data_IF_228539705804
#
_entry.id   IF_228539705804
#
_cell.length_a   1.000
_cell.length_b   1.000
_cell.length_c   1.000
_cell.angle_alpha   90.00
_cell.angle_beta   90.00
_cell.angle_gamma   90.00
#
_symmetry.space_group_name_H-M   'P 1'
#
loop_
_entity.id
_entity.type
_entity.pdbx_description
1 polymer ?
#
# COMPACT_ATOMS: atom_id res chain seq x y z
N UNK A 1 27.55 -15.89 -19.46
CA UNK A 1 26.66 -16.29 -18.73
C UNK A 1 25.32 -15.45 -18.59
N UNK A 2 24.87 -15.05 -19.45
CA UNK A 2 23.53 -14.23 -19.67
C UNK A 2 22.43 -15.11 -20.63
N UNK A 3 22.65 -16.03 -21.31
CA UNK A 3 22.06 -16.85 -21.97
C UNK A 3 21.30 -18.29 -21.21
N UNK A 4 22.00 -18.44 -20.36
CA UNK A 4 21.58 -19.59 -19.33
C UNK A 4 20.22 -19.09 -17.96
N UNK A 5 20.90 -17.70 -18.04
CA UNK A 5 19.64 -17.61 -17.05
C UNK A 5 18.16 -17.18 -17.64
N UNK A 6 18.31 -16.42 -18.69
CA UNK A 6 16.69 -16.57 -20.12
C UNK A 6 16.05 -17.52 -20.44
N UNK A 7 16.90 -18.87 -20.53
CA UNK A 7 16.28 -20.00 -21.10
C UNK A 7 15.63 -20.94 -19.73
N UNK A 8 16.29 -20.67 -18.44
CA UNK A 8 15.77 -21.20 -17.09
C UNK A 8 13.91 -20.21 -17.15
N UNK A 9 14.20 -19.23 -16.96
CA UNK A 9 12.71 -17.96 -17.23
C UNK A 9 11.90 -18.22 -18.09
N UNK A 10 12.26 -18.59 -19.22
CA UNK A 10 10.89 -19.19 -20.37
C UNK A 10 10.60 -20.35 -19.59
N UNK A 11 11.18 -21.48 -19.63
CA UNK A 11 10.56 -22.47 -18.90
C UNK A 11 9.98 -22.40 -18.00
N UNK A 12 10.27 -21.93 -16.97
CA UNK A 12 9.27 -21.47 -15.73
C UNK A 12 8.07 -20.77 -16.13
N UNK A 13 7.93 -20.13 -17.08
CA UNK A 13 6.58 -19.51 -17.85
C UNK A 13 5.41 -20.43 -18.39
N UNK A 14 6.23 -21.36 -19.21
CA UNK A 14 5.15 -22.42 -19.83
C UNK A 14 4.44 -23.42 -18.55
N UNK A 15 5.26 -23.93 -17.87
CA UNK A 15 4.41 -24.09 -16.75
C UNK A 15 3.75 -23.84 -16.22
N UNK A 16 3.40 -22.18 -15.38
CA UNK A 16 2.54 -21.24 -14.64
C UNK A 16 1.49 -21.19 -16.11
N UNK A 17 1.71 -20.96 -17.61
CA UNK A 17 0.78 -21.32 -18.19
C UNK A 17 -0.21 -22.40 -18.19
N UNK A 18 0.85 -23.33 -18.73
CA UNK A 18 -0.32 -24.72 -18.43
C UNK A 18 -0.77 -24.99 -16.79
N UNK A 19 -0.28 -24.79 -15.74
CA UNK A 19 -1.35 -24.75 -14.58
C UNK A 19 -2.39 -24.18 -14.51
N UNK A 20 -2.28 -22.74 -15.14
CA UNK A 20 -3.30 -21.69 -15.16
C UNK A 20 -4.34 -22.16 -16.22
N UNK A 21 -3.99 -22.62 -17.20
CA UNK A 21 -5.05 -23.23 -18.15
C UNK A 21 -5.87 -24.30 -17.54
N UNK A 22 -5.11 -25.92 -17.45
CA UNK A 22 -5.51 -26.92 -16.21
C UNK A 22 -6.84 -26.54 -15.20
N UNK A 23 -5.70 -25.59 -13.98
CA UNK A 23 -6.63 -24.91 -13.03
C UNK A 23 -7.67 -24.42 -13.53
N UNK A 24 -8.25 -23.72 -14.30
CA UNK A 24 -9.42 -23.06 -14.98
C UNK A 24 -10.11 -24.26 -15.43
N UNK A 25 -9.38 -25.18 -16.25
CA UNK A 25 -10.59 -26.05 -17.11
C UNK A 25 -11.12 -27.15 -16.04
N UNK A 26 -10.15 -27.23 -14.73
CA UNK A 26 -10.24 -28.29 -13.72
C UNK A 26 -11.67 -27.81 -12.74
N UNK A 27 -11.46 -26.38 -12.22
CA UNK A 27 -12.41 -25.90 -11.92
C UNK A 27 -13.58 -25.82 -12.54
N UNK A 28 -13.93 -25.09 -13.66
CA UNK A 28 -14.95 -25.37 -14.53
C UNK A 28 -15.30 -26.89 -14.72
N UNK A 29 -14.78 -27.68 -14.48
CA UNK A 29 -15.57 -29.18 -14.44
C UNK A 29 -15.86 -29.63 -13.41
N UNK A 30 -15.34 -29.15 -12.46
CA UNK A 30 -15.95 -29.56 -10.75
C UNK A 30 -16.97 -28.84 -10.51
N UNK A 31 -17.18 -27.84 -10.86
CA UNK A 31 -18.83 -26.97 -11.32
C UNK A 31 -19.20 -26.23 -12.51
N UNK A 32 -19.24 -28.04 -13.00
CA UNK A 32 -19.87 -27.81 -14.35
C UNK A 32 -21.17 -27.58 -14.53
N UNK A 33 -22.07 -27.09 -14.56
CA UNK A 33 -23.58 -27.03 -14.64
C UNK A 33 -24.25 -26.99 -16.43
N UNK A 34 -24.98 -27.95 -16.80
CA UNK A 34 -25.24 -27.66 -18.31
C UNK A 34 -26.24 -26.35 -18.50
N UNK A 35 -27.38 -26.18 -17.15
CA UNK A 35 -28.15 -25.14 -16.75
C UNK A 35 -27.47 -23.66 -17.21
N UNK A 36 -26.51 -23.61 -17.00
CA UNK A 36 -25.80 -22.24 -16.52
C UNK A 36 -24.45 -22.14 -17.28
N UNK A 37 -24.40 -22.00 -18.21
CA UNK A 37 -23.17 -22.72 -19.08
C UNK A 37 -22.23 -21.27 -19.11
N UNK A 38 -22.68 -19.92 -18.96
CA UNK A 38 -22.06 -18.68 -18.55
C UNK A 38 -21.47 -18.52 -17.23
N UNK A 39 -22.20 -19.52 -16.27
CA UNK A 39 -21.10 -19.43 -14.91
C UNK A 39 -19.94 -20.49 -15.10
N UNK A 40 -20.26 -21.46 -15.91
CA UNK A 40 -18.76 -22.44 -16.52
C UNK A 40 -17.68 -21.88 -16.99
N UNK A 41 -18.05 -20.60 -18.02
CA UNK A 41 -16.71 -20.00 -18.33
C UNK A 41 -16.23 -18.86 -17.45
N UNK A 42 -17.35 -18.15 -16.70
CA UNK A 42 -16.46 -17.65 -15.40
C UNK A 42 -15.93 -18.18 -14.80
N UNK A 43 -15.83 -19.35 -14.07
CA UNK A 43 -15.00 -20.11 -13.52
C UNK A 43 -13.62 -19.89 -14.16
N UNK A 44 -13.74 -20.45 -15.47
CA UNK A 44 -12.74 -20.94 -16.64
C UNK A 44 -12.06 -19.59 -16.59
N UNK A 45 -12.61 -18.50 -16.31
CA UNK A 45 -11.59 -17.48 -16.96
C UNK A 45 -10.98 -16.57 -15.53
N UNK A 46 -11.83 -16.69 -14.72
CA UNK A 46 -11.40 -16.44 -13.43
C UNK A 46 -10.67 -16.68 -12.44
N UNK A 47 -10.50 -18.01 -13.09
CA UNK A 47 -8.67 -19.30 -12.10
C UNK A 47 -8.21 -19.10 -13.05
N UNK A 48 -8.42 -18.68 -14.45
CA UNK A 48 -7.40 -18.69 -15.72
C UNK A 48 -6.58 -17.65 -14.79
N UNK A 49 -6.96 -16.35 -14.94
CA UNK A 49 -6.54 -15.01 -14.81
C UNK A 49 -5.91 -15.40 -13.22
N UNK A 50 -6.56 -15.67 -12.04
CA UNK A 50 -5.63 -15.60 -10.79
C UNK A 50 -4.53 -16.59 -10.83
N UNK A 51 -4.54 -17.57 -11.68
CA UNK A 51 -3.31 -18.17 -12.06
C UNK A 51 -1.91 -17.55 -12.91
N UNK A 52 -2.53 -16.49 -14.00
CA UNK A 52 -1.82 -15.56 -14.29
C UNK A 52 -1.48 -14.40 -13.52
N UNK A 53 -2.15 -14.00 -12.42
CA UNK A 53 -1.65 -13.28 -11.66
C UNK A 53 -0.46 -13.84 -10.33
N UNK A 54 -0.81 -15.00 -9.85
CA UNK A 54 0.16 -15.91 -9.41
C UNK A 54 1.75 -16.35 -9.78
N UNK A 55 1.57 -16.39 -11.35
CA UNK A 55 2.40 -17.14 -12.05
C UNK A 55 3.44 -15.70 -12.43
N UNK A 56 3.01 -13.93 -12.40
CA UNK A 56 3.71 -13.24 -13.11
C UNK A 56 3.91 -13.25 -14.39
N UNK A 57 2.66 -14.27 -15.36
CA UNK A 57 2.94 -14.28 -16.82
C UNK A 57 2.47 -13.25 -17.40
N UNK A 58 2.29 -12.15 -17.32
CA UNK A 58 1.85 -10.92 -17.72
C UNK A 58 1.42 -9.76 -16.80
N UNK A 59 1.78 -8.83 -17.26
CA UNK A 59 1.48 -7.71 -16.41
C UNK A 59 0.37 -7.12 -15.72
N UNK A 60 0.05 -7.00 -14.66
CA UNK A 60 -1.09 -7.44 -13.76
C UNK A 60 -2.15 -6.78 -14.37
N UNK A 61 -1.75 -5.57 -15.04
CA UNK A 61 -3.20 -4.65 -15.48
C UNK A 61 -3.62 -5.47 -17.15
N UNK A 62 -2.51 -5.85 -17.37
CA UNK A 62 -2.79 -6.65 -18.72
C UNK A 62 -3.82 -8.00 -18.32
N UNK A 63 -3.51 -8.64 -17.86
CA UNK A 63 -4.45 -9.63 -17.21
C UNK A 63 -6.00 -8.83 -16.72
N UNK A 64 -5.64 -8.20 -15.86
CA UNK A 64 -7.16 -7.30 -15.15
C UNK A 64 -7.89 -7.24 -16.77
N UNK A 65 -7.14 -6.76 -17.83
CA UNK A 65 -8.35 -5.85 -18.70
C UNK A 65 -8.51 -7.07 -19.92
N UNK A 66 -7.97 -8.29 -20.19
CA UNK A 66 -7.97 -9.35 -20.64
C UNK A 66 -9.40 -9.92 -19.81
N UNK A 67 -9.19 -10.23 -18.86
CA UNK A 67 -10.28 -10.97 -18.11
C UNK A 67 -11.37 -10.04 -18.19
N UNK A 68 -11.60 -8.58 -18.04
CA UNK A 68 -12.87 -8.00 -18.56
C UNK A 68 -13.44 -8.35 -20.17
N UNK A 69 -12.24 -8.20 -21.01
CA UNK A 69 -12.55 -8.35 -22.07
C UNK A 69 -13.49 -10.09 -22.41
N UNK A 70 -12.54 -10.70 -21.94
CA UNK A 70 -13.24 -12.31 -21.38
C UNK A 70 -14.53 -12.36 -21.30
N UNK A 71 -14.94 -11.22 -20.37
CA UNK A 71 -16.36 -11.60 -19.63
C UNK A 71 -17.38 -10.85 -20.56
N UNK A 72 -17.16 -9.67 -21.39
CA UNK A 72 -17.79 -9.07 -22.53
C UNK A 72 -18.19 -9.81 -23.41
N UNK A 73 -17.02 -10.35 -24.19
CA UNK A 73 -16.82 -11.37 -25.48
C UNK A 73 -17.71 -12.37 -25.25
N UNK A 74 -17.54 -13.24 -24.21
CA UNK A 74 -17.92 -14.54 -23.84
C UNK A 74 -19.29 -14.32 -23.76
N UNK A 75 -20.19 -13.20 -22.96
CA UNK A 75 -21.61 -12.31 -22.72
C UNK A 75 -21.82 -12.71 -21.05
N UNK A 76 -20.11 -12.88 -20.18
CA UNK A 76 -21.02 -13.31 -19.20
C UNK A 76 -21.45 -12.09 -18.37
N UNK A 77 -20.98 -10.71 -18.51
CA UNK A 77 -21.36 -9.35 -18.53
C UNK A 77 -21.09 -8.47 -19.48
N UNK A 78 -22.44 -7.75 -19.28
CA UNK A 78 -22.42 -7.10 -19.97
C UNK A 78 -21.33 -5.22 -19.79
N UNK A 79 -21.15 -4.67 -20.56
CA UNK A 79 -19.98 -3.39 -20.47
C UNK A 79 -20.02 -2.82 -19.60
N UNK A 80 -21.13 -2.36 -19.08
CA UNK A 80 -21.47 -1.64 -17.97
C UNK A 80 -21.34 -2.52 -16.98
N UNK A 81 -21.33 -3.52 -16.34
CA UNK A 81 -20.80 -4.20 -15.41
C UNK A 81 -19.60 -4.71 -15.17
N UNK A 82 -19.30 -4.88 -16.33
CA UNK A 82 -17.89 -5.61 -16.32
C UNK A 82 -16.38 -3.83 -15.79
N UNK A 83 -17.31 -3.28 -16.09
CA UNK A 83 -16.37 -1.73 -15.80
C UNK A 83 -16.81 -1.52 -14.98
N UNK A 84 -17.56 -1.58 -13.62
CA UNK A 84 -18.69 -1.10 -12.82
C UNK A 84 -17.09 -1.23 -11.70
N UNK A 85 -16.37 -1.79 -11.91
CA UNK A 85 -14.79 -0.91 -10.98
C UNK A 85 -14.60 0.13 -11.17
N UNK A 86 -14.62 1.11 -12.38
CA UNK A 86 -14.45 2.50 -12.39
C UNK A 86 -15.23 3.01 -11.88
N UNK A 87 -16.47 2.85 -11.48
CA UNK A 87 -17.08 3.78 -11.27
C UNK A 87 -18.16 4.22 -9.15
N UNK A 88 -16.61 2.89 -9.13
CA UNK A 88 -16.40 3.14 -7.45
C UNK A 88 -15.50 4.08 -6.79
N UNK A 89 -15.66 4.42 -5.99
CA UNK A 89 -14.60 5.53 -5.02
C UNK A 89 -13.31 4.77 -5.30
N UNK A 90 -13.05 3.56 -5.47
CA UNK A 90 -11.72 2.85 -4.94
C UNK A 90 -10.56 3.46 -5.91
N UNK A 91 -10.66 3.06 -7.41
CA UNK A 91 -9.61 3.59 -7.73
C UNK A 91 -9.66 5.14 -8.10
N UNK A 92 -10.10 6.00 -7.52
CA UNK A 92 -10.21 7.34 -7.55
C UNK A 92 -9.47 7.78 -5.62
N UNK A 93 -9.92 6.88 -5.14
CA UNK A 93 -9.04 7.14 -3.73
C UNK A 93 -7.76 6.53 -4.00
N UNK A 94 -7.14 5.53 -4.56
CA UNK A 94 -6.07 4.74 -4.89
C UNK A 94 -5.39 5.61 -5.34
N UNK A 95 -5.86 6.43 -6.81
CA UNK A 95 -5.19 7.48 -7.20
C UNK A 95 -4.83 8.93 -6.66
N UNK A 96 -5.85 9.49 -6.10
CA UNK A 96 -5.95 10.24 -4.67
C UNK A 96 -4.50 9.93 -4.05
N UNK A 97 -4.81 8.44 -3.38
CA UNK A 97 -3.52 8.48 -2.08
C UNK A 97 -1.67 8.09 -2.50
N UNK A 98 -2.06 7.87 -3.95
CA UNK A 98 -0.40 7.65 -4.93
C UNK A 98 -0.15 9.51 -5.00
N UNK A 99 -0.83 10.23 -5.20
CA UNK A 99 -1.13 11.47 -5.72
C UNK A 99 -0.16 12.73 -4.45
N UNK A 100 -1.07 12.00 -2.70
CA UNK A 100 -1.26 12.73 -1.57
C UNK A 100 1.02 11.83 -1.24
N UNK A 101 1.07 10.53 -1.36
CA UNK A 101 2.58 9.91 -1.34
C UNK A 101 3.70 10.65 -2.32
N UNK A 102 3.14 11.38 -3.41
CA UNK A 102 4.03 12.20 -4.12
C UNK A 102 4.26 13.49 -3.15
N UNK A 103 3.17 13.72 -2.82
CA UNK A 103 2.98 15.42 -2.49
C UNK A 103 3.89 15.51 -1.33
N UNK A 104 3.77 14.25 -0.33
CA UNK A 104 4.48 14.05 0.71
C UNK A 104 5.81 13.92 0.89
N UNK A 105 6.42 13.06 -0.35
CA UNK A 105 7.50 12.92 -0.83
C UNK A 105 8.48 14.31 -1.12
N UNK A 106 7.81 15.40 -1.76
CA UNK A 106 8.44 16.70 -2.66
C UNK A 106 8.25 17.11 -1.87
N UNK A 107 7.88 17.50 -0.60
CA UNK A 107 7.53 18.34 0.70
C UNK A 107 8.40 17.83 1.58
N UNK A 108 8.56 16.60 1.51
CA UNK A 108 9.97 16.04 3.02
C UNK A 108 8.90 15.55 4.27
N UNK A 109 7.37 15.88 4.17
CA UNK A 109 7.15 15.87 5.26
C UNK A 109 6.99 14.28 5.65
N UNK A 110 6.60 13.33 5.06
CA UNK A 110 6.74 11.69 5.91
C UNK A 110 8.42 11.92 6.17
N UNK A 111 9.00 11.98 5.46
CA UNK A 111 10.61 12.03 6.15
C UNK A 111 10.87 12.38 7.74
N UNK A 112 10.23 13.71 7.77
CA UNK A 112 10.56 14.41 8.91
C UNK A 112 9.57 13.39 9.80
N UNK A 113 8.31 13.39 9.70
CA UNK A 113 7.53 12.85 10.60
C UNK A 113 8.28 11.60 11.22
N UNK A 114 8.64 10.32 10.68
CA UNK A 114 9.92 9.31 10.69
C UNK A 114 10.61 9.75 11.08
N UNK A 115 11.50 10.20 10.90
CA UNK A 115 13.15 10.67 11.57
C UNK A 115 13.03 11.30 13.00
N UNK A 116 11.85 12.11 13.22
CA UNK A 116 11.48 12.77 14.26
C UNK A 116 11.30 11.68 15.37
N UNK A 117 10.54 10.72 14.88
CA UNK A 117 9.59 9.87 15.82
C UNK A 117 10.90 8.81 16.01
N UNK A 118 11.45 8.36 15.18
CA UNK A 118 12.84 7.60 15.59
C UNK A 118 13.77 8.00 16.23
N UNK A 119 14.25 9.40 16.12
CA UNK A 119 14.93 10.74 16.84
C UNK A 119 14.49 10.30 18.24
N UNK A 120 13.38 10.49 18.51
CA UNK A 120 12.68 10.79 20.07
C UNK A 120 12.55 9.55 20.78
N UNK A 121 11.90 8.07 19.99
CA UNK A 121 11.37 7.37 20.86
C UNK A 121 12.29 6.12 20.64
N UNK A 122 13.12 6.28 19.31
CA UNK A 122 14.25 4.52 19.05
C UNK A 122 15.40 4.61 19.64
N UNK A 123 15.30 4.69 21.63
CA UNK A 123 16.32 4.05 22.18
C UNK A 123 17.37 3.15 22.51
N UNK A 124 15.92 1.93 22.37
CA UNK A 124 15.91 0.42 22.49
C UNK A 124 15.21 -0.03 21.23
N UNK A 125 15.96 -1.67 21.11
CA UNK A 125 15.11 -2.10 19.42
C UNK A 125 13.99 -2.27 19.96
N UNK A 126 13.62 -2.68 20.87
CA UNK A 126 12.05 -2.67 20.64
C UNK A 126 11.43 -0.70 20.89
N UNK A 127 12.53 0.10 21.48
CA UNK A 127 11.19 0.88 20.93
C UNK A 127 11.74 1.88 19.41
N UNK A 128 12.83 1.38 18.89
CA UNK A 128 12.85 1.59 17.04
C UNK A 128 12.17 1.14 16.83
N UNK A 129 11.17 -0.21 16.87
CA UNK A 129 10.13 -0.39 16.46
C UNK A 129 8.72 0.19 16.70
N UNK A 130 8.69 0.42 17.79
CA UNK A 130 7.72 1.40 18.48
C UNK A 130 7.58 2.73 17.53
N UNK A 131 8.76 3.30 17.41
CA UNK A 131 9.05 4.55 16.82
C UNK A 131 8.95 4.08 15.25
N UNK A 132 8.84 3.40 14.38
CA UNK A 132 8.49 2.95 13.11
C UNK A 132 7.01 2.93 13.16
N UNK A 133 6.10 1.91 14.65
CA UNK A 133 4.97 1.82 14.37
C UNK A 133 4.19 3.25 14.13
N UNK A 134 4.48 4.38 15.32
CA UNK A 134 3.64 5.34 15.67
C UNK A 134 4.00 6.29 14.39
N UNK A 135 5.33 6.55 13.63
CA UNK A 135 5.42 7.24 12.80
C UNK A 135 4.37 6.42 11.28
N UNK A 136 4.27 5.58 11.71
CA UNK A 136 3.68 4.43 10.34
C UNK A 136 2.20 5.46 10.76
N UNK A 137 1.98 4.82 11.77
CA UNK A 137 0.32 5.69 12.32
C UNK A 137 0.26 6.77 11.68
N UNK A 138 0.96 7.58 12.14
CA UNK A 138 0.90 9.00 12.18
C UNK A 138 0.88 9.58 10.24
N UNK A 139 1.37 8.47 9.62
CA UNK A 139 2.11 8.90 8.38
C UNK A 139 0.73 8.33 7.23
N UNK A 140 0.23 6.91 7.90
CA UNK A 140 -0.73 6.65 7.40
C UNK A 140 -1.99 6.97 7.62
N UNK A 141 -2.25 7.60 8.87
CA UNK A 141 -3.39 8.23 8.73
C UNK A 141 -3.79 9.54 7.57
N UNK A 142 -2.74 10.14 6.99
CA UNK A 142 -2.32 11.05 5.78
C UNK A 142 -2.39 10.57 4.74
N UNK A 143 -1.57 9.71 4.53
CA UNK A 143 -1.46 8.27 2.99
C UNK A 143 -1.94 7.33 3.15
N UNK A 144 -3.52 7.13 2.47
CA UNK A 144 -4.33 5.65 2.45
C UNK A 144 -3.54 5.02 1.44
N UNK A 145 -2.44 4.81 1.48
CA UNK A 145 -1.57 4.07 0.44
C UNK A 145 -0.25 3.51 1.07
N UNK A 146 -0.39 2.14 1.00
CA UNK A 146 0.49 1.29 1.83
C UNK A 146 1.88 0.88 1.25
N UNK A 147 1.89 1.28 0.06
CA UNK A 147 2.57 0.80 -0.77
C UNK A 147 3.75 2.18 -0.31
N UNK A 148 3.54 3.36 -0.77
CA UNK A 148 4.00 4.81 -0.93
C UNK A 148 4.37 5.01 0.96
N UNK A 149 3.89 4.23 1.73
CA UNK A 149 4.51 4.40 3.11
C UNK A 149 5.16 3.31 2.73
N UNK A 150 5.16 1.82 2.54
CA UNK A 150 6.45 1.01 2.82
C UNK A 150 7.71 1.55 2.07
N UNK A 151 7.55 2.28 0.43
CA UNK A 151 8.79 2.99 0.77
C UNK A 151 9.23 3.84 1.16
N UNK A 152 9.03 4.64 1.34
CA UNK A 152 9.39 5.88 2.16
C UNK A 152 10.49 5.20 3.73
N UNK A 153 9.48 4.34 4.60
CA UNK A 153 10.10 3.72 5.40
C UNK A 153 11.51 2.44 5.19
N UNK A 154 11.22 2.01 4.08
CA UNK A 154 12.02 1.21 3.69
C UNK A 154 13.42 2.04 2.88
N UNK A 155 13.41 3.12 2.77
CA UNK A 155 14.08 3.95 2.05
C UNK A 155 15.12 5.03 3.60
N UNK A 156 14.07 5.03 4.31
CA UNK A 156 14.77 5.16 6.10
C UNK A 156 15.50 4.47 6.10
N UNK A 157 14.84 2.89 6.60
CA UNK A 157 15.54 2.25 6.91
C UNK A 157 16.91 1.65 6.18
N UNK A 158 17.19 1.83 4.78
CA UNK A 158 18.49 1.42 3.58
C UNK A 158 19.03 2.40 4.09
N UNK A 159 18.55 3.51 4.21
CA UNK A 159 19.56 4.89 4.59
C UNK A 159 20.66 4.70 5.47
N UNK A 160 19.43 4.94 6.76
CA UNK A 160 19.97 4.14 8.48
C UNK A 160 21.06 2.69 8.23
N UNK A 161 20.94 1.86 7.50
CA UNK A 161 21.79 0.81 7.25
C UNK A 161 23.21 0.65 6.88
N UNK A 162 23.03 1.76 5.42
CA UNK A 162 24.25 2.41 4.65
C UNK A 162 24.89 3.49 5.70
N UNK A 163 24.63 4.23 6.68
CA UNK A 163 24.99 5.31 7.35
C UNK A 163 25.60 4.18 8.31
N UNK A 164 25.28 3.28 8.55
CA UNK A 164 25.97 2.25 9.74
C UNK A 164 26.81 1.73 9.07
N UNK A 165 26.77 1.07 8.24
CA UNK A 165 28.18 0.33 6.98
C UNK A 165 27.40 -1.09 7.47
N UNK A 166 26.63 -1.53 7.92
CA UNK A 166 25.89 -2.80 7.92
C UNK A 166 26.10 -3.25 7.13
N UNK A 167 26.26 -4.70 6.98
CA UNK A 167 26.23 -5.88 5.39
C UNK A 167 24.58 -5.74 5.23
N UNK A 168 24.41 -5.87 4.62
CA UNK A 168 22.72 -6.52 3.74
C UNK A 168 22.59 -8.00 4.14
N UNK A 169 23.24 -8.77 4.38
CA UNK A 169 22.79 -9.79 5.33
C UNK A 169 22.95 -9.97 6.77
N UNK A 170 23.53 -8.34 7.61
CA UNK A 170 23.64 -9.02 8.53
C UNK A 170 22.17 -9.12 9.53
N UNK A 171 22.07 -9.45 10.51
CA UNK A 171 20.50 -9.51 11.04
C UNK A 171 20.21 -8.09 11.64
N UNK A 172 20.99 -7.23 12.03
CA UNK A 172 20.87 -5.76 12.42
C UNK A 172 20.22 -5.21 11.54
N UNK A 173 20.87 -4.75 10.02
CA UNK A 173 19.93 -4.82 9.01
C UNK A 173 18.84 -5.12 8.43
N UNK A 174 18.83 -6.93 8.79
CA UNK A 174 17.29 -7.27 8.54
C UNK A 174 16.27 -6.80 9.58
N UNK A 175 16.53 -6.73 10.82
CA UNK A 175 16.37 -6.36 11.63
C UNK A 175 15.47 -4.78 11.91
N UNK A 176 15.89 -3.94 11.28
CA UNK A 176 15.63 -2.57 10.91
C UNK A 176 14.86 -2.02 9.65
N UNK A 177 15.08 -2.98 8.37
CA UNK A 177 13.92 -3.07 7.50
C UNK A 177 13.12 -4.04 8.09
N UNK A 178 12.92 -4.75 8.37
CA UNK A 178 11.75 -5.19 8.77
C UNK A 178 10.25 -4.69 9.80
N UNK A 179 10.97 -4.09 10.72
CA UNK A 179 10.79 -2.78 11.63
C UNK A 179 10.00 -2.22 11.07
N UNK A 180 11.26 -1.06 10.02
CA UNK A 180 10.30 -0.45 9.10
C UNK A 180 9.25 -0.99 8.03
N UNK A 181 9.33 -1.76 7.91
CA UNK A 181 7.95 -2.72 6.82
C UNK A 181 6.95 -3.14 7.80
N UNK A 182 6.68 -3.83 9.13
CA UNK A 182 6.09 -3.93 9.83
C UNK A 182 5.27 -2.56 10.51
N UNK A 183 6.22 -1.33 10.81
CA UNK A 183 5.42 -0.18 11.02
C UNK A 183 4.83 0.16 9.59
N UNK A 184 5.14 0.27 8.99
CA UNK A 184 4.35 0.81 7.85
C UNK A 184 2.92 0.02 7.45
N UNK A 185 3.25 -1.57 7.18
CA UNK A 185 2.32 -2.16 7.18
C UNK A 185 0.81 -2.42 7.91
N UNK A 186 1.26 -2.73 9.15
CA UNK A 186 0.38 -2.57 10.08
C UNK A 186 -0.32 -1.04 10.61
N UNK A 187 0.48 -0.16 10.20
CA UNK A 187 0.01 1.04 10.68
C UNK A 187 -1.04 1.37 9.08
N UNK A 188 -0.74 0.71 8.16
CA UNK A 188 -1.80 1.26 6.99
C UNK A 188 -3.02 0.44 7.03
N UNK A 189 -2.88 -0.91 7.36
CA UNK A 189 -3.73 -1.83 7.56
C UNK A 189 -4.79 -1.17 8.71
N UNK A 190 -4.65 -0.83 9.52
CA UNK A 190 -5.54 -0.12 10.92
C UNK A 190 -6.58 1.21 10.36
N UNK A 191 -6.18 1.88 9.23
CA UNK A 191 -6.91 2.65 8.48
C UNK A 191 -8.05 2.43 7.60
N UNK A 192 -9.64 2.67 7.55
CA UNK A 192 -10.31 2.20 6.34
C UNK A 192 -9.67 2.85 5.38
N UNK A 193 -9.43 4.00 4.75
CA UNK A 193 -9.72 4.28 3.17
C UNK A 193 -7.97 3.02 2.76
N UNK A 194 -7.64 2.19 3.85
CA UNK A 194 -6.73 1.06 3.20
C UNK A 194 -7.68 -0.27 2.68
N UNK A 195 -8.84 -0.41 3.14
CA UNK A 195 -9.66 -1.31 3.25
C UNK A 195 -11.09 -1.19 2.64
N UNK A 196 -11.37 -0.40 2.03
CA UNK A 196 -12.78 0.34 1.66
C UNK A 196 -13.02 -0.79 1.04
N UNK A 197 -12.49 -1.80 0.06
CA UNK A 197 -13.10 -2.23 -1.19
C UNK A 197 -13.55 -3.56 -0.64
N UNK A 198 -12.77 -4.30 0.45
CA UNK A 198 -13.29 -5.48 1.39
C UNK A 198 -14.12 -5.13 1.66
N UNK A 199 -14.35 -3.88 2.72
CA UNK A 199 -15.39 -3.71 3.68
C UNK A 199 -17.08 -2.90 2.96
N UNK A 200 -17.01 -2.84 1.72
CA UNK A 200 -18.54 -2.33 1.00
C UNK A 200 -18.78 -3.52 0.39
N UNK A 201 -17.95 -4.68 0.46
CA UNK A 201 -18.24 -5.63 -0.39
C UNK A 201 -19.22 -6.81 0.83
N UNK A 202 -18.84 -6.59 2.08
CA UNK A 202 -19.49 -6.90 3.20
C UNK A 202 -20.48 -6.16 3.55
N UNK A 203 -21.24 -4.83 2.71
CA UNK A 203 -22.27 -4.52 3.20
C UNK A 203 -22.81 -3.95 4.31
N UNK A 204 -21.57 -3.74 5.41
CA UNK A 204 -21.50 -2.85 6.61
C UNK A 204 -21.48 -1.90 6.34
N UNK A 205 -21.85 -0.73 7.21
CA UNK A 205 -21.44 0.62 7.28
C UNK A 205 -20.43 0.82 8.15
N UNK A 206 -19.57 1.44 8.06
CA UNK A 206 -18.87 1.98 8.69
C UNK A 206 -18.12 3.38 8.48
N UNK A 207 -18.12 3.81 9.83
CA UNK A 207 -17.29 4.90 9.65
C UNK A 207 -15.79 4.71 9.98
N UNK A 208 -15.25 6.06 9.82
CA UNK A 208 -13.50 5.95 9.65
C UNK A 208 -12.75 5.63 11.11
N UNK A 209 -13.64 5.91 12.05
CA UNK A 209 -13.63 5.88 13.49
C UNK A 209 -13.90 4.32 14.05
N UNK A 210 -14.95 4.02 13.73
CA UNK A 210 -15.56 2.70 14.17
C UNK A 210 -14.82 1.51 13.30
N UNK A 211 -14.22 2.08 12.39
CA UNK A 211 -13.46 0.62 11.67
C UNK A 211 -12.46 0.75 12.60
N UNK A 212 -11.34 2.14 13.25
CA UNK A 212 -10.14 2.11 13.43
C UNK A 212 -10.55 1.34 14.83
N UNK A 213 -11.61 1.53 15.70
CA UNK A 213 -12.02 1.20 17.39
C UNK A 213 -12.16 -0.73 16.94
N UNK A 214 -12.53 -0.71 15.84
CA UNK A 214 -12.73 -2.67 15.54
C UNK A 214 -11.91 -3.34 14.99
N UNK A 215 -11.24 -2.78 14.79
CA UNK A 215 -9.33 -3.25 14.17
C UNK A 215 -8.66 -2.98 15.05
N UNK A 216 -8.75 -2.55 16.32
CA UNK A 216 -7.30 -1.77 16.98
C UNK A 216 -6.66 -3.71 17.75
N UNK A 217 -7.80 -4.35 18.43
CA UNK A 217 -7.50 -5.82 18.84
C UNK A 217 -6.55 -6.58 17.87
N UNK A 218 -7.12 -6.60 16.68
CA UNK A 218 -6.41 -7.44 15.36
C UNK A 218 -4.68 -6.72 15.43
N UNK A 219 -4.48 -5.05 15.21
CA UNK A 219 -3.53 -4.34 15.17
C UNK A 219 -2.74 -4.55 16.19
N UNK A 220 -3.18 -4.92 17.34
CA UNK A 220 -2.26 -5.00 18.32
C UNK A 220 -1.80 -6.85 18.07
N UNK A 221 -2.61 -7.40 18.06
CA UNK A 221 -2.18 -8.70 17.86
C UNK A 221 -0.96 -8.54 16.70
N UNK A 222 -1.07 -8.43 15.62
CA UNK A 222 -0.47 -8.22 14.45
C UNK A 222 1.40 -7.32 15.06
N UNK A 223 1.31 -6.24 15.89
CA UNK A 223 2.30 -5.70 16.03
C UNK A 223 3.04 -6.80 17.90
N UNK A 224 2.39 -7.25 18.07
CA UNK A 224 2.74 -8.21 19.15
C UNK A 224 3.44 -9.33 18.63
N UNK A 225 2.78 -9.77 17.39
CA UNK A 225 3.37 -10.57 17.04
C UNK A 225 5.00 -10.57 16.17
N UNK A 226 4.75 -9.49 15.42
CA UNK A 226 5.70 -8.69 14.45
C UNK A 226 7.18 -8.38 15.67
N UNK A 227 6.62 -7.98 16.41
CA UNK A 227 7.85 -7.43 17.97
C UNK A 227 8.06 -8.95 18.20
N UNK A 228 7.42 -10.20 18.44
CA UNK A 228 8.22 -11.25 18.36
C UNK A 228 9.31 -11.57 17.47
N UNK A 229 8.67 -11.78 16.41
CA UNK A 229 9.30 -12.16 15.23
C UNK A 229 11.07 -11.35 15.26
N UNK A 230 10.99 -10.03 15.29
CA UNK A 230 11.81 -9.04 15.78
C UNK A 230 12.75 -9.36 16.95
N UNK A 231 12.34 -9.84 17.94
CA UNK A 231 12.62 -10.33 19.10
C UNK A 231 14.12 -11.06 18.66
N UNK A 232 13.32 -12.50 18.08
CA UNK A 232 13.73 -13.95 18.41
C UNK A 232 14.88 -13.77 17.03
N UNK A 233 14.43 -12.89 16.07
CA UNK A 233 15.63 -13.01 14.49
C UNK A 233 16.99 -11.89 15.01
N UNK A 234 16.67 -10.33 15.59
CA UNK A 234 17.92 -10.21 15.53
C UNK A 234 18.10 -8.56 16.96
N UNK A 235 17.38 -8.58 17.85
CA UNK A 235 17.08 -8.02 18.50
C UNK A 235 18.51 -7.82 19.52
N UNK A 236 19.21 -8.67 19.68
CA UNK A 236 20.49 -8.53 20.82
C UNK A 236 21.39 -7.58 19.79
N UNK A 237 22.04 -8.31 18.43
CA UNK A 237 22.34 -7.71 17.81
C UNK A 237 22.57 -6.41 17.27
N UNK A 238 21.21 -6.08 17.08
CA UNK A 238 20.69 -4.35 17.00
C UNK A 238 20.82 -3.58 18.26
N UNK A 239 21.14 -3.95 19.55
CA UNK A 239 21.06 -3.61 20.68
C UNK A 239 22.66 -2.50 20.52
N UNK A 240 23.91 -3.21 20.24
CA UNK A 240 24.92 -2.83 20.06
C UNK A 240 24.92 -1.26 18.88
N UNK A 241 24.01 -1.63 18.08
CA UNK A 241 23.96 -0.17 16.89
C UNK A 241 22.78 0.80 17.23
N UNK A 242 21.96 0.73 18.30
CA UNK A 242 21.07 1.59 18.36
C UNK A 242 20.97 2.88 18.68
N UNK A 243 22.11 3.09 19.52
CA UNK A 243 22.61 4.91 20.03
C UNK A 243 23.19 5.17 18.54
N UNK A 244 23.92 4.52 17.53
CA UNK A 244 24.03 5.22 16.28
C UNK A 244 23.18 5.32 15.46
N UNK A 245 22.16 4.60 15.01
CA UNK A 245 20.95 4.71 14.62
C UNK A 245 20.04 5.81 14.66
N UNK A 246 19.98 5.76 15.97
CA UNK A 246 19.04 7.29 16.60
C UNK A 246 19.92 8.74 16.14
N UNK A 247 21.56 8.70 16.50
CA UNK A 247 22.45 9.62 15.98
C UNK A 247 21.99 9.86 14.22
N UNK A 248 22.16 8.49 13.89
CA UNK A 248 21.74 8.65 12.02
C UNK A 248 20.41 9.75 12.14
N UNK A 249 19.41 9.11 12.45
CA UNK A 249 18.02 10.02 12.62
C UNK A 249 18.49 10.97 12.66
N UNK A 250 18.73 12.10 13.68
CA UNK A 250 19.17 13.12 14.63
C UNK A 250 19.88 14.38 13.24
N UNK A 251 20.99 13.69 13.13
CA UNK A 251 22.07 14.01 11.89
C UNK A 251 20.78 14.50 10.58
N UNK A 252 20.02 13.32 10.14
CA UNK A 252 19.37 13.15 8.82
C UNK A 252 18.24 14.09 9.11
N UNK A 253 17.67 14.40 10.12
CA UNK A 253 16.74 15.20 10.47
C UNK A 253 17.03 16.61 10.59
N UNK A 254 18.23 16.91 10.98
CA UNK A 254 19.28 18.58 11.27
C UNK A 254 19.38 18.83 10.00
N UNK A 255 19.46 17.83 8.74
CA UNK A 255 20.01 18.13 7.75
C UNK A 255 18.54 19.10 6.71
N UNK A 256 17.37 18.28 7.54
CA UNK A 256 15.60 19.22 6.67
C UNK A 256 15.97 20.34 7.19
N UNK A 257 16.62 20.67 8.29
CA UNK A 257 16.41 22.24 8.62
C UNK A 257 14.91 22.61 9.59
N UNK A 258 14.81 23.59 9.77
CA UNK A 258 13.27 24.33 10.18
C UNK A 258 12.29 23.81 9.05
N UNK A 259 10.69 23.97 9.39
CA UNK A 259 9.62 23.40 8.62
C UNK A 259 9.84 24.44 7.29
N UNK A 260 9.64 23.92 6.25
CA UNK A 260 9.59 25.14 4.98
C UNK A 260 8.13 25.12 4.97
N UNK A 261 8.05 26.36 3.85
CA UNK A 261 6.54 26.87 3.63
C UNK A 261 5.30 25.84 3.70
N UNK A 262 6.22 24.86 2.37
CA UNK A 262 5.34 24.04 1.50
C UNK A 262 4.93 22.65 2.63
N UNK A 263 5.79 22.15 3.58
CA UNK A 263 5.82 21.35 4.79
C UNK A 263 4.44 22.19 5.37
N UNK A 264 4.33 22.88 5.63
CA UNK A 264 3.25 23.60 6.65
C UNK A 264 1.97 23.32 6.23
N UNK A 265 2.22 24.15 4.60
CA UNK A 265 0.83 24.13 3.68
C UNK A 265 0.42 22.52 3.60
N UNK A 266 1.27 21.09 3.27
CA UNK A 266 0.90 19.67 3.41
C UNK A 266 0.38 19.11 4.47
N UNK A 267 0.73 19.95 5.83
CA UNK A 267 0.41 19.61 7.29
C UNK A 267 -1.27 20.04 7.40
N UNK A 268 -1.17 21.18 7.29
CA UNK A 268 -2.82 22.03 7.12
C UNK A 268 -3.48 21.49 6.01
N UNK A 269 -3.30 20.55 5.12
CA UNK A 269 -4.28 20.01 4.21
C UNK A 269 -4.40 18.81 4.82
N UNK A 270 -3.49 18.03 5.66
CA UNK A 270 -3.49 16.60 5.92
C UNK A 270 -4.68 16.59 6.81
N UNK A 271 -4.13 17.66 8.09
CA UNK A 271 -4.96 18.14 9.59
C UNK A 271 -6.69 18.24 8.86
N UNK A 272 -6.74 19.03 7.80
CA UNK A 272 -7.74 18.92 7.09
C UNK A 272 -8.47 17.95 6.68
N UNK A 273 -7.91 17.04 6.00
CA UNK A 273 -8.78 15.97 5.32
C UNK A 273 -8.45 14.86 6.84
N UNK A 274 -8.33 14.80 7.18
CA UNK A 274 -7.91 14.02 9.00
C UNK A 274 -9.27 14.47 9.68
N UNK A 275 -9.81 15.81 9.31
CA UNK A 275 -10.92 16.78 10.57
C UNK A 275 -11.99 15.91 9.25
N UNK A 276 -11.98 15.83 8.75
CA UNK A 276 -13.16 16.02 7.90
C UNK A 276 -13.63 14.30 7.53
N UNK A 277 -12.63 13.43 7.38
CA UNK A 277 -12.93 12.13 7.78
C UNK A 277 -13.51 11.75 9.13
N UNK A 278 -12.78 12.43 10.25
CA UNK A 278 -13.26 12.17 11.71
C UNK A 278 -14.65 12.80 11.78
N UNK A 279 -15.40 14.27 11.08
CA UNK A 279 -16.24 14.55 11.22
C UNK A 279 -17.34 13.88 10.38
N UNK A 280 -16.98 13.13 9.23
CA UNK A 280 -17.98 12.15 8.27
C UNK A 280 -19.48 11.86 9.09
N UNK A 281 -19.30 11.32 10.57
CA UNK A 281 -21.18 11.28 10.90
C UNK A 281 -21.55 12.38 10.90
N UNK A 282 -21.01 13.79 11.50
CA UNK A 282 -22.09 14.65 11.29
C UNK A 282 -22.39 15.16 10.13
N UNK A 283 -21.54 15.86 9.36
CA UNK A 283 -21.77 16.46 7.76
C UNK A 283 -22.06 15.51 6.85
N UNK A 284 -22.02 14.37 7.18
CA UNK A 284 -22.69 13.12 5.79
C UNK A 284 -21.93 13.32 4.55
N UNK A 285 -20.33 14.00 4.80
CA UNK A 285 -20.35 13.31 3.35
C UNK A 285 -19.30 12.94 3.61
N UNK A 286 -18.91 11.60 2.31
CA UNK A 286 -17.70 10.53 2.62
C UNK A 286 -16.75 11.14 2.50
N UNK A 287 -15.48 10.09 3.12
CA UNK A 287 -14.36 10.31 3.64
C UNK A 287 -13.27 10.69 2.39
N UNK A 288 -13.79 9.68 1.43
CA UNK A 288 -13.21 9.68 0.22
C UNK A 288 -13.24 10.96 -0.66
N UNK A 289 -14.18 11.67 -0.82
CA UNK A 289 -14.37 13.26 -1.39
C UNK A 289 -13.32 14.18 -0.43
N UNK A 290 -13.38 13.82 1.09
CA UNK A 290 -12.62 14.77 1.58
C UNK A 290 -11.07 14.65 1.34
N UNK A 291 -10.37 13.21 0.91
CA UNK A 291 -9.56 13.53 0.51
C UNK A 291 -8.97 13.98 -0.56
N UNK A 292 -10.01 13.58 -2.14
CA UNK A 292 -10.35 13.86 -2.79
C UNK A 292 -9.64 15.11 -3.50
N UNK A 293 -10.68 15.58 -2.26
CA UNK A 293 -10.39 17.34 -2.21
C UNK A 293 -8.85 17.97 -1.67
N UNK A 294 -8.38 17.21 -0.70
CA UNK A 294 -6.78 17.60 -0.65
C UNK A 294 -6.19 17.53 -1.56
N UNK A 295 -6.12 16.62 -2.51
CA UNK A 295 -5.32 16.58 -3.84
C UNK A 295 -5.34 17.53 -4.44
N UNK A 296 -6.82 17.67 -4.40
CA UNK A 296 -7.30 18.57 -5.72
C UNK A 296 -7.10 20.33 -5.56
N UNK A 297 -6.75 20.56 -4.13
CA UNK A 297 -6.36 21.81 -3.48
C UNK A 297 -4.65 22.34 -3.44
N UNK A 298 -4.43 20.87 -3.42
CA UNK A 298 -2.62 20.79 -3.76
C UNK A 298 -2.12 21.48 -4.67
N UNK A 299 -3.32 21.16 -6.12
CA UNK A 299 -3.08 21.77 -7.02
C UNK A 299 -3.42 23.70 -7.78
N UNK A 300 -4.14 23.53 -6.43
CA UNK A 300 -4.57 25.52 -6.62
C UNK A 300 -3.67 26.43 -6.49
N UNK A 301 -3.65 27.72 -7.46
CA UNK A 301 -2.52 28.41 -6.70
C UNK A 301 -2.20 28.92 -5.50
N UNK A 302 -4.05 28.79 -4.74
CA UNK A 302 -3.67 29.20 -3.44
C UNK A 302 -2.50 28.20 -2.23
N UNK A 303 -2.58 26.74 -2.89
CA UNK A 303 -1.28 26.17 -2.06
C UNK A 303 -0.25 25.93 -3.28
N UNK A 304 -0.19 25.62 -4.59
CA UNK A 304 0.75 25.50 -5.36
C UNK A 304 1.96 24.26 -5.08
N UNK A 305 1.35 23.22 -4.30
CA UNK A 305 1.98 22.02 -3.84
C UNK A 305 2.45 21.12 -5.21
N UNK A 306 1.20 21.37 -5.95
CA UNK A 306 1.62 20.08 -6.98
C UNK A 306 1.38 20.44 -8.61
N UNK A 307 1.77 20.00 -9.84
CA UNK A 307 1.89 20.46 -11.09
C UNK A 307 1.48 19.28 -11.59
N UNK A 308 0.96 19.68 -13.18
CA UNK A 308 0.72 18.72 -13.97
C UNK A 308 1.36 17.09 -14.16
N UNK A 309 2.57 17.39 -13.84
CA UNK A 309 4.24 16.51 -14.29
C UNK A 309 4.04 15.99 -12.83
N UNK A 310 3.54 15.79 -11.79
CA UNK A 310 3.29 15.01 -10.77
C UNK A 310 2.22 13.84 -11.15
N UNK A 311 1.03 14.30 -11.85
CA UNK A 311 0.59 13.22 -12.30
C UNK A 311 1.57 11.69 -12.92
N UNK A 312 2.62 12.01 -13.60
CA UNK A 312 3.27 11.25 -14.32
C UNK A 312 4.06 10.08 -13.26
N UNK A 313 3.87 10.82 -12.25
CA UNK A 313 4.18 9.75 -11.06
C UNK A 313 3.18 8.62 -10.37
N UNK A 314 1.84 8.58 -10.91
CA UNK A 314 1.18 7.74 -10.17
C UNK A 314 0.78 6.21 -11.22
N UNK A 315 0.95 5.70 -10.44
CA UNK A 315 1.14 3.83 -11.20
C UNK A 315 -0.59 3.68 -11.80
N UNK A 316 -0.49 4.45 -12.90
CA UNK A 316 -1.46 3.85 -13.50
C UNK A 316 -1.86 2.36 -13.40
N UNK A 317 -0.54 1.39 -14.26
CA UNK A 317 -1.25 -0.33 -14.53
C UNK A 317 -1.91 -0.44 -13.07
N UNK A 318 -1.58 0.02 -11.72
CA UNK A 318 -2.16 -0.41 -10.46
C UNK A 318 -3.73 0.01 -10.43
N UNK A 319 -4.02 1.13 -10.84
CA UNK A 319 -5.57 1.80 -10.86
C UNK A 319 -6.58 0.82 -11.75
N UNK A 320 -5.52 0.08 -13.29
CA UNK A 320 -6.09 -0.77 -14.01
C UNK A 320 -6.33 -1.94 -13.12
N UNK A 321 -5.41 -2.63 -12.97
CA UNK A 321 -5.48 -4.06 -12.03
C UNK A 321 -6.45 -3.57 -10.96
N UNK A 322 -6.84 -2.99 -10.15
CA UNK A 322 -7.60 -2.38 -9.03
C UNK A 322 -8.87 -2.79 -9.43
N UNK A 323 -9.31 -1.84 -10.50
CA UNK A 323 -10.81 -1.69 -11.25
C UNK A 323 -11.29 -2.58 -11.76
N UNK A 324 -10.30 -3.38 -12.44
CA UNK A 324 -10.45 -5.01 -13.27
C UNK A 324 -10.77 -5.84 -12.42
N UNK A 325 -10.31 -5.89 -10.93
CA UNK A 325 -10.56 -6.82 -9.76
C UNK A 325 -11.36 -6.60 -9.11
N UNK A 326 -12.53 -5.44 -9.57
CA UNK A 326 -13.63 -5.41 -8.83
C UNK A 326 -14.74 -5.44 -9.38
N UNK A 327 -14.59 -6.28 -10.99
CA UNK A 327 -15.65 -6.51 -11.84
C UNK A 327 -16.47 -7.76 -11.41
#
# INVERSE_FOLDING_TARGET
MTTAVATNKLSGKWIGWLTSLLGGLFVAWCFYDPSTPKVNLYWFGTIMAIGMFAFDLLPNFVTAVLLLMYYILTGIAAPDVAFVGWTTPIPWLCMCGMLIGVLMEKTRLANRIALFTISRVGTTPIRMYIAFLLAGFIVSAIIPDVITVDILFMAIATGMCQSLNLSVTSRSATTIVLAAFFGATISSAAYLPNNTGIIKDMGVPFTWLGFYSENLPYQIGHALLAYTILHLFGGRELGEHISRCRACAEAELATLGKMSRDEKKTLVLALLALVAFISEPWHGIPGYFAFCSMVLLGFTPIFNLMEASDLKKVQFPILFFIAGCMA
#
